data_IF_156131215173
#
_entry.id   IF_156131215173
#
_cell.length_a   1.000
_cell.length_b   1.000
_cell.length_c   1.000
_cell.angle_alpha   90.00
_cell.angle_beta   90.00
_cell.angle_gamma   90.00
#
_symmetry.space_group_name_H-M   'P 1'
#
loop_
_entity.id
_entity.type
_entity.pdbx_description
1 polymer ?
#
# COMPACT_ATOMS: atom_id res chain seq x y z
N UNK A 1 -22.51 13.94 16.17
CA UNK A 1 -20.73 14.27 16.56
C UNK A 1 -20.22 13.03 16.77
N UNK A 2 -20.74 11.66 16.52
CA UNK A 2 -20.03 10.41 16.55
C UNK A 2 -19.63 10.21 15.52
N UNK A 3 -19.71 10.32 14.40
CA UNK A 3 -19.09 10.22 12.78
C UNK A 3 -17.81 10.52 12.50
N UNK A 4 -17.81 11.92 13.19
CA UNK A 4 -16.22 12.35 13.55
C UNK A 4 -15.23 11.57 13.96
N UNK A 5 -15.61 11.42 15.15
CA UNK A 5 -14.78 10.52 16.16
C UNK A 5 -14.28 9.15 15.30
N UNK A 6 -15.42 9.19 15.17
CA UNK A 6 -15.01 7.15 13.87
C UNK A 6 -13.93 7.38 13.13
N UNK A 7 -13.87 8.96 12.14
CA UNK A 7 -13.33 8.25 11.11
C UNK A 7 -11.99 8.88 11.58
N UNK A 8 -12.17 9.88 12.23
CA UNK A 8 -10.99 10.14 12.74
C UNK A 8 -10.13 8.81 13.43
N UNK A 9 -10.34 7.96 14.22
CA UNK A 9 -9.32 6.89 14.88
C UNK A 9 -9.78 5.54 13.61
N UNK A 10 -10.00 5.54 12.66
CA UNK A 10 -9.90 4.46 11.15
C UNK A 10 -8.80 5.18 10.52
N UNK A 11 -8.58 6.21 10.75
CA UNK A 11 -7.31 7.10 9.41
C UNK A 11 -6.17 7.72 10.44
N UNK A 12 -6.27 7.10 12.01
CA UNK A 12 -5.09 6.82 12.55
C UNK A 12 -4.80 5.26 13.01
N UNK A 13 -5.51 4.53 12.76
CA UNK A 13 -5.29 3.20 12.57
C UNK A 13 -4.47 2.37 11.22
N UNK A 14 -5.46 2.96 9.91
CA UNK A 14 -4.83 2.71 8.75
C UNK A 14 -3.22 3.54 8.46
N UNK A 15 -2.96 4.97 8.79
CA UNK A 15 -1.80 5.48 8.89
C UNK A 15 -1.06 4.81 9.83
N UNK A 16 -1.06 4.24 11.18
CA UNK A 16 0.00 3.44 11.71
C UNK A 16 0.37 1.68 10.92
N UNK A 17 -0.92 1.62 9.92
CA UNK A 17 -0.77 0.08 9.62
C UNK A 17 -0.20 0.10 8.31
N UNK A 18 -0.10 1.46 7.66
CA UNK A 18 0.77 2.17 6.51
C UNK A 18 2.22 2.39 6.55
N UNK A 19 2.65 2.76 8.32
CA UNK A 19 3.80 2.77 8.42
C UNK A 19 4.57 1.64 8.78
N UNK A 20 4.03 0.43 9.41
CA UNK A 20 4.09 -0.76 9.69
C UNK A 20 4.31 -1.61 8.92
N UNK A 21 3.59 -1.61 7.53
CA UNK A 21 4.58 -1.63 6.01
C UNK A 21 5.26 -1.29 5.76
N UNK A 22 5.41 0.21 5.70
CA UNK A 22 6.69 0.68 5.71
C UNK A 22 8.11 -0.14 5.67
N UNK A 23 7.99 -0.58 7.39
CA UNK A 23 8.73 -1.07 8.30
C UNK A 23 9.33 -2.58 7.45
N UNK A 24 8.38 -3.09 7.10
CA UNK A 24 8.72 -4.45 7.12
C UNK A 24 9.09 -4.59 5.79
N UNK A 25 8.20 -3.80 4.40
CA UNK A 25 9.34 -3.30 3.56
C UNK A 25 10.59 -3.02 3.86
N UNK A 26 11.16 -2.04 4.57
CA UNK A 26 12.61 -1.86 4.48
C UNK A 26 13.33 -3.11 5.01
N UNK A 27 12.91 -3.98 5.83
CA UNK A 27 13.07 -4.70 6.68
C UNK A 27 13.17 -6.25 5.59
N UNK A 28 12.59 -5.87 4.29
CA UNK A 28 12.38 -7.51 3.63
C UNK A 28 11.59 -8.22 3.97
N UNK A 29 10.44 -8.00 4.81
CA UNK A 29 9.85 -8.80 5.12
C UNK A 29 8.43 -9.40 4.23
N UNK A 30 8.31 -8.42 3.55
CA UNK A 30 6.94 -8.26 2.56
C UNK A 30 7.71 -8.78 1.22
N UNK A 31 7.13 -9.68 0.54
CA UNK A 31 7.45 -10.06 -0.98
C UNK A 31 6.42 -10.69 -1.74
N UNK A 32 5.32 -11.00 -1.18
CA UNK A 32 3.81 -10.99 -1.74
C UNK A 32 3.05 -9.80 -1.06
N UNK A 33 1.76 -9.49 -2.63
CA UNK A 33 0.30 -8.46 -2.13
C UNK A 33 0.08 -9.69 -1.36
N UNK A 34 -0.64 -10.62 -1.03
CA UNK A 34 -0.75 -11.35 0.58
C UNK A 34 -0.42 -10.76 1.91
N UNK A 35 1.32 -10.88 1.97
CA UNK A 35 1.46 -9.97 2.76
C UNK A 35 1.69 -8.86 3.05
N UNK A 36 1.82 -7.74 1.93
CA UNK A 36 1.11 -6.58 1.91
C UNK A 36 -0.30 -6.36 2.93
N UNK A 37 -1.30 -6.95 2.27
CA UNK A 37 -2.72 -7.52 2.67
C UNK A 37 -2.89 -7.66 4.50
N UNK A 38 -1.61 -8.33 4.79
CA UNK A 38 -1.97 -8.61 5.93
C UNK A 38 -1.76 -7.81 7.17
N UNK A 39 -1.40 -6.17 6.37
CA UNK A 39 -0.83 -5.05 7.51
C UNK A 39 -2.82 -4.32 7.11
N UNK A 40 -2.25 -3.88 5.96
CA UNK A 40 -3.14 -2.73 4.99
C UNK A 40 -4.45 -3.70 4.21
N UNK A 41 -5.43 -3.82 4.20
CA UNK A 41 -6.67 -4.34 3.19
C UNK A 41 -6.43 -3.56 1.61
N UNK A 42 -6.82 -4.41 1.46
CA UNK A 42 -7.04 -3.92 -0.71
C UNK A 42 -7.60 -3.16 -0.91
N UNK A 43 -8.62 -2.61 -0.25
CA UNK A 43 -9.11 -1.37 -0.47
C UNK A 43 -8.82 0.20 -0.11
N UNK A 44 -8.98 0.44 1.59
CA UNK A 44 -7.94 1.16 1.95
C UNK A 44 -6.54 1.42 0.99
N UNK A 45 -6.07 0.56 1.13
CA UNK A 45 -4.92 0.63 0.07
C UNK A 45 -4.93 1.49 -1.18
N UNK A 46 -5.96 1.07 -2.26
CA UNK A 46 -6.02 1.28 -3.64
C UNK A 46 -6.51 2.71 -3.17
N UNK A 47 -7.50 3.51 -2.30
CA UNK A 47 -8.11 4.38 -1.83
C UNK A 47 -6.45 5.24 -1.39
N UNK A 48 -6.02 4.73 -0.68
CA UNK A 48 -4.67 5.38 -0.31
C UNK A 48 -3.37 6.21 -1.81
N UNK A 49 -3.16 5.04 -2.74
CA UNK A 49 -2.59 5.35 -3.68
C UNK A 49 -3.73 6.04 -4.59
N UNK A 50 -4.51 6.66 -4.43
CA UNK A 50 -6.24 7.02 -5.29
C UNK A 50 -5.82 6.54 -6.93
N UNK A 51 -5.98 5.00 -6.46
CA UNK A 51 -6.33 4.09 -7.46
C UNK A 51 -7.74 3.57 -7.86
N UNK A 52 -8.61 3.77 -8.39
CA UNK A 52 -9.95 2.81 -8.74
C UNK A 52 -9.37 1.03 -8.00
N UNK A 53 -10.51 0.67 -7.28
CA UNK A 53 -10.22 -0.59 -7.04
C UNK A 53 -10.08 -1.71 -7.55
N UNK A 54 -10.75 -1.83 -9.17
CA UNK A 54 -10.44 -2.74 -10.16
C UNK A 54 -9.16 -2.46 -10.61
N UNK A 55 -8.94 -1.38 -10.88
CA UNK A 55 -7.42 -1.20 -11.13
C UNK A 55 -6.50 -1.38 -10.90
N UNK A 56 -6.61 -1.17 -8.89
CA UNK A 56 -5.65 -1.68 -8.53
C UNK A 56 -5.42 -3.50 -8.15
N UNK A 57 -6.72 -3.86 -8.26
CA UNK A 57 -6.48 -5.44 -8.56
C UNK A 57 -5.67 -5.75 -9.61
N UNK A 58 -6.31 -5.31 -10.75
CA UNK A 58 -5.17 -5.16 -12.43
C UNK A 58 -3.98 -4.66 -12.16
N UNK A 59 -3.29 -4.09 -11.55
CA UNK A 59 -1.81 -3.56 -11.15
C UNK A 59 -1.22 -4.46 -10.60
N UNK A 60 -1.68 -4.94 -8.98
CA UNK A 60 -1.28 -6.04 -7.91
C UNK A 60 -1.28 -7.10 -9.45
N UNK A 61 -1.67 -7.57 -10.16
CA UNK A 61 -1.75 -8.92 -10.72
C UNK A 61 -0.83 -8.56 -11.99
N UNK A 62 -0.27 -7.63 -12.20
CA UNK A 62 0.87 -6.81 -13.53
C UNK A 62 1.57 -5.80 -12.95
N UNK A 63 2.35 -6.07 -11.73
CA UNK A 63 3.36 -5.29 -11.09
C UNK A 63 3.97 -4.23 -12.02
N UNK A 64 4.13 -3.86 -13.38
CA UNK A 64 4.83 -3.22 -14.26
C UNK A 64 3.72 -2.28 -14.67
N UNK A 65 2.52 -2.11 -14.27
CA UNK A 65 1.51 -1.03 -14.62
C UNK A 65 1.52 -0.07 -13.68
N UNK A 66 2.44 -0.32 -12.21
CA UNK A 66 2.15 0.90 -11.01
C UNK A 66 3.27 2.26 -11.60
N UNK A 67 2.59 3.63 -11.57
CA UNK A 67 3.07 4.35 -11.90
C UNK A 67 4.19 5.15 -10.80
N UNK A 68 5.09 5.51 -11.46
CA UNK A 68 6.30 6.57 -10.59
C UNK A 68 4.95 7.30 -9.71
N UNK A 69 4.19 7.72 -9.86
CA UNK A 69 3.00 8.67 -9.39
C UNK A 69 2.60 7.42 -7.96
N UNK A 70 1.92 6.31 -8.02
CA UNK A 70 1.78 5.54 -7.55
C UNK A 70 2.79 5.05 -6.44
N UNK A 71 3.70 4.46 -6.84
CA UNK A 71 5.15 4.87 -5.79
C UNK A 71 5.27 5.34 -4.70
N UNK A 72 5.66 6.98 -5.22
CA UNK A 72 5.70 8.02 -4.68
C UNK A 72 4.68 8.32 -3.62
N UNK A 73 3.49 8.12 -3.80
CA UNK A 73 2.21 8.40 -3.12
C UNK A 73 2.36 6.51 -1.57
N UNK A 74 2.74 6.00 -2.37
CA UNK A 74 3.11 4.69 -1.32
C UNK A 74 3.53 4.70 -0.10
N UNK A 75 5.45 5.22 -0.79
CA UNK A 75 6.17 5.99 -0.34
C UNK A 75 6.33 7.06 0.68
N UNK A 76 5.22 8.25 0.45
CA UNK A 76 5.04 9.08 1.44
C UNK A 76 3.93 8.55 2.68
N UNK A 77 3.17 7.46 2.21
CA UNK A 77 1.93 6.37 3.48
C UNK A 77 2.83 6.13 4.27
N UNK A 78 3.85 5.05 3.64
CA UNK A 78 4.35 4.17 4.23
C UNK A 78 5.29 4.49 5.21
N UNK A 79 5.92 6.41 4.89
CA UNK A 79 6.81 6.56 5.78
C UNK A 79 8.44 5.94 4.96
N UNK A 80 8.56 5.41 3.87
CA UNK A 80 9.99 4.67 3.27
C UNK A 80 10.19 5.44 2.22
N UNK A 81 11.50 5.71 1.50
CA UNK A 81 12.44 6.08 0.75
C UNK A 81 11.44 6.37 -0.72
N UNK A 82 11.36 6.95 -1.40
CA UNK A 82 10.79 6.72 -2.85
C UNK A 82 11.24 5.68 -3.73
N UNK A 83 12.45 5.64 -3.62
CA UNK A 83 13.16 4.15 -4.40
C UNK A 83 13.06 3.10 -3.89
N UNK A 84 12.75 2.80 -2.52
CA UNK A 84 12.42 1.44 -1.53
C UNK A 84 11.19 1.14 -1.97
N UNK A 85 9.96 2.42 -2.60
CA UNK A 85 8.72 1.96 -2.91
C UNK A 85 8.71 1.48 -4.42
N UNK A 86 9.84 1.94 -5.51
CA UNK A 86 9.42 1.86 -6.25
C UNK A 86 10.41 0.21 -6.59
N UNK A 87 11.39 0.00 -5.83
CA UNK A 87 11.92 -1.51 -5.66
C UNK A 87 11.22 -2.69 -5.17
N UNK A 88 10.39 -2.12 -4.04
CA UNK A 88 9.76 -3.08 -3.77
C UNK A 88 8.49 -3.80 -4.56
N UNK A 89 7.99 -2.31 -5.61
CA UNK A 89 7.07 -2.64 -6.30
C UNK A 89 7.00 -3.76 -7.40
N UNK A 90 9.40 -3.25 -7.72
CA UNK A 90 9.51 -3.89 -9.13
C UNK A 90 10.07 -5.52 -8.63
N UNK A 91 9.91 -5.77 -7.19
CA UNK A 91 10.50 -7.58 -7.26
C UNK A 91 9.00 -8.16 -6.11
N UNK A 92 8.19 -6.94 -5.61
CA UNK A 92 7.21 -7.96 -5.02
C UNK A 92 6.41 -9.02 -6.20
N UNK A 93 6.15 -10.08 -5.85
CA UNK A 93 5.63 -11.27 -6.56
C UNK A 93 4.26 -10.90 -6.90
N UNK A 94 3.24 -10.76 -8.09
CA UNK A 94 2.45 -10.44 -8.94
C UNK A 94 1.37 -11.25 -7.97
N UNK A 95 0.16 -11.35 -7.53
CA UNK A 95 -1.13 -11.31 -7.16
C UNK A 95 -1.70 -12.36 -8.30
N UNK A 96 -1.22 -14.06 -8.36
CA UNK A 96 -2.03 -14.64 -9.12
C UNK A 96 -3.50 -14.52 -8.78
N UNK A 97 -4.62 -14.14 -10.01
CA UNK A 97 -5.69 -14.30 -9.58
C UNK A 97 -6.26 -15.65 -9.33
#
# INVERSE_FOLDING_TARGET
MAKRAYSENRDKVLKQRLLNLGEAIIGGKVKTWDQVFAFVEPTPLAETLNIPYYTFLNKIATTDKFTVGDCKVLAKHAGIDANVAFTFIASVKPKKA
#
